data_IF_679569914969
#
_entry.id   IF_679569914969
#
_cell.length_a   1.000
_cell.length_b   1.000
_cell.length_c   1.000
_cell.angle_alpha   90.00
_cell.angle_beta   90.00
_cell.angle_gamma   90.00
#
_symmetry.space_group_name_H-M   'P 1'
#
loop_
_entity.id
_entity.type
_entity.pdbx_description
1 polymer ?
#
# COMPACT_ATOMS: atom_id res chain seq x y z
N UNK A 1 5.99 12.25 -5.95
CA UNK A 1 5.15 11.34 -6.05
C UNK A 1 4.88 9.88 -5.45
N UNK A 2 3.57 10.04 -5.61
CA UNK A 2 3.30 8.57 -4.22
C UNK A 2 3.33 7.37 -5.18
N UNK A 3 4.01 6.35 -4.39
CA UNK A 3 3.55 4.94 -5.33
C UNK A 3 3.64 4.02 -4.22
N UNK A 4 2.49 2.85 -4.70
CA UNK A 4 1.66 1.75 -3.87
C UNK A 4 1.81 0.64 -4.05
N UNK A 5 2.92 -0.08 -3.11
CA UNK A 5 3.73 -1.42 -3.92
C UNK A 5 2.47 -2.21 -2.86
N UNK A 6 2.05 -3.22 -3.90
CA UNK A 6 1.14 -4.09 -2.64
C UNK A 6 2.08 -6.07 -3.61
N UNK A 7 2.56 -6.66 -2.82
CA UNK A 7 2.68 -8.15 -2.62
C UNK A 7 1.96 -8.92 -2.39
N UNK A 8 1.23 -9.89 -2.95
CA UNK A 8 0.26 -10.64 -2.63
C UNK A 8 1.22 -12.23 -1.69
N UNK A 9 1.46 -12.35 -0.98
CA UNK A 9 1.86 -13.68 -0.40
C UNK A 9 0.51 -14.21 0.49
N UNK A 10 0.67 -15.67 0.14
CA UNK A 10 0.04 -16.62 1.01
C UNK A 10 0.33 -16.66 1.84
N UNK A 11 -0.18 -16.30 3.00
CA UNK A 11 -1.67 -16.43 3.58
C UNK A 11 -1.96 -14.52 3.75
N UNK A 12 -1.15 -13.69 3.24
CA UNK A 12 -1.14 -12.23 3.61
C UNK A 12 -0.05 -11.77 2.77
N UNK A 13 -0.45 -10.38 2.96
CA UNK A 13 -0.23 -9.18 1.55
C UNK A 13 0.62 -8.67 2.39
N UNK A 14 1.59 -7.91 1.53
CA UNK A 14 2.58 -6.79 1.90
C UNK A 14 1.80 -5.24 1.22
N UNK A 15 1.63 -4.42 2.36
CA UNK A 15 1.41 -3.29 1.13
C UNK A 15 2.78 -2.25 1.82
N UNK A 16 3.39 -1.82 0.79
CA UNK A 16 4.42 -0.16 1.10
C UNK A 16 3.88 0.79 0.41
N UNK A 17 3.52 1.85 1.07
CA UNK A 17 3.24 3.25 0.47
C UNK A 17 4.18 4.17 0.90
N UNK A 18 4.42 5.21 -0.34
CA UNK A 18 6.00 6.05 -0.04
C UNK A 18 5.64 7.44 -0.63
N UNK A 19 6.24 8.55 -0.16
CA UNK A 19 5.45 9.36 -0.87
C UNK A 19 4.18 10.28 -0.20
N UNK A 20 3.46 9.96 0.30
CA UNK A 20 2.15 10.27 0.88
C UNK A 20 2.19 11.51 1.90
N UNK A 21 3.28 11.97 2.20
CA UNK A 21 3.35 12.85 3.24
C UNK A 21 4.52 13.65 3.07
N UNK A 22 4.89 13.65 1.57
CA UNK A 22 6.05 14.68 1.22
C UNK A 22 6.23 15.82 0.46
N UNK A 23 5.23 15.94 0.18
CA UNK A 23 4.38 16.47 -0.81
C UNK A 23 3.74 18.16 -0.35
N UNK A 24 4.18 19.57 -0.44
CA UNK A 24 3.54 20.76 -0.05
C UNK A 24 2.90 21.44 -1.42
N UNK A 25 2.64 21.44 -2.40
CA UNK A 25 2.30 21.84 -3.56
C UNK A 25 1.10 21.62 -4.03
N UNK A 26 0.23 23.47 -3.83
CA UNK A 26 -0.87 23.38 -4.24
C UNK A 26 -1.76 22.60 -5.31
N UNK A 27 -2.83 21.96 -5.52
CA UNK A 27 -3.33 20.95 -6.15
C UNK A 27 -3.11 19.85 -6.12
N UNK A 28 -1.66 19.27 -5.96
CA UNK A 28 -1.47 17.84 -4.96
C UNK A 28 -1.70 16.81 -3.71
N UNK A 29 -2.28 18.52 -2.68
CA UNK A 29 -2.86 17.78 -1.32
C UNK A 29 -4.27 16.94 -1.27
N UNK A 30 -4.96 17.15 -1.92
CA UNK A 30 -6.74 15.77 -1.71
C UNK A 30 -5.61 14.26 -2.16
N UNK A 31 -4.86 14.23 -3.09
CA UNK A 31 -4.48 12.82 -3.45
C UNK A 31 -3.32 12.55 -2.20
N UNK A 32 -2.20 13.22 -1.43
CA UNK A 32 -1.93 13.14 0.14
C UNK A 32 -2.50 12.92 0.95
N UNK A 33 -3.64 13.49 0.74
CA UNK A 33 -4.69 13.27 2.33
C UNK A 33 -5.28 12.62 1.29
N UNK A 34 -5.62 11.76 0.90
CA UNK A 34 -6.69 10.65 0.72
C UNK A 34 -5.46 9.54 0.90
N UNK A 35 -4.70 9.26 0.52
CA UNK A 35 -3.61 8.31 0.78
C UNK A 35 -3.26 8.17 1.98
N UNK A 36 -3.02 9.40 3.10
CA UNK A 36 -2.86 9.70 4.58
C UNK A 36 -3.89 9.03 5.31
N UNK A 37 -5.15 9.00 4.49
CA UNK A 37 -6.46 8.34 5.44
C UNK A 37 -6.27 6.82 5.31
N UNK A 38 -5.72 6.35 4.38
CA UNK A 38 -6.13 5.12 3.71
C UNK A 38 -5.24 4.74 4.88
N UNK A 39 -3.58 4.81 4.86
CA UNK A 39 -2.36 4.41 6.02
C UNK A 39 -3.34 4.60 7.10
N UNK A 40 -3.78 5.92 7.99
CA UNK A 40 -4.48 5.84 8.97
C UNK A 40 -5.49 4.77 9.15
N UNK A 41 -6.33 4.37 8.58
CA UNK A 41 -7.23 3.40 8.92
C UNK A 41 -6.89 1.81 8.46
N UNK A 42 -5.74 1.85 7.43
CA UNK A 42 -5.10 0.64 8.10
C UNK A 42 -4.28 0.59 9.39
N UNK A 43 -3.74 1.26 9.54
CA UNK A 43 -2.98 1.68 11.17
C UNK A 43 -4.04 1.28 11.84
N UNK A 44 -5.32 1.82 12.24
CA UNK A 44 -5.89 1.62 13.11
C UNK A 44 -6.57 0.32 13.18
N UNK A 45 -7.33 -0.32 11.62
CA UNK A 45 -8.07 -1.51 11.74
C UNK A 45 -6.57 -2.89 12.38
N UNK A 46 -5.56 -2.56 12.45
CA UNK A 46 -4.42 -3.92 11.95
C UNK A 46 -4.20 -3.44 14.01
N UNK A 47 -4.10 -2.12 14.33
CA UNK A 47 -3.97 -1.82 15.75
C UNK A 47 -4.85 -2.46 16.64
N UNK A 48 -6.37 -2.26 16.70
CA UNK A 48 -7.62 -2.61 17.29
C UNK A 48 -8.31 -3.56 16.87
N UNK A 49 -8.36 -4.06 15.77
CA UNK A 49 -8.93 -5.05 15.07
C UNK A 49 -8.37 -6.40 15.02
N UNK A 50 -6.94 -6.27 14.24
CA UNK A 50 -6.46 -7.18 13.84
C UNK A 50 -5.14 -7.60 14.62
N UNK A 51 -4.05 -7.77 14.57
CA UNK A 51 -2.93 -7.67 15.28
C UNK A 51 -2.24 -6.53 15.25
N UNK A 52 -1.36 -5.62 16.77
CA UNK A 52 -0.66 -4.95 16.15
C UNK A 52 1.04 -5.22 15.54
N UNK A 53 1.15 -6.28 15.16
CA UNK A 53 2.33 -6.64 15.10
C UNK A 53 2.84 -6.66 13.45
N UNK A 54 1.31 -6.64 12.76
CA UNK A 54 1.47 -6.53 11.27
C UNK A 54 1.92 -5.13 10.65
N UNK A 55 2.10 -3.90 11.70
CA UNK A 55 2.61 -2.83 11.49
C UNK A 55 3.77 -2.97 11.24
N UNK A 56 4.74 -2.86 10.57
CA UNK A 56 5.99 -2.99 10.31
C UNK A 56 6.93 -1.45 10.75
N UNK A 57 6.71 -0.99 9.82
CA UNK A 57 7.33 0.54 9.59
C UNK A 57 6.40 2.15 9.42
N UNK A 58 6.19 3.16 10.04
CA UNK A 58 4.89 4.08 9.63
C UNK A 58 5.95 5.19 10.47
N UNK A 59 6.04 6.27 8.96
CA UNK A 59 6.96 7.09 9.49
C UNK A 59 6.33 8.41 8.06
N UNK A 60 6.65 9.71 8.80
CA UNK A 60 6.24 10.79 7.30
C UNK A 60 6.86 10.12 6.46
N UNK A 61 5.69 9.94 5.23
CA UNK A 61 5.99 9.70 4.18
C UNK A 61 5.95 8.32 3.85
N UNK A 62 6.01 7.56 5.09
CA UNK A 62 6.30 5.78 4.30
C UNK A 62 5.37 4.87 5.12
N UNK A 63 4.90 4.58 5.00
CA UNK A 63 4.29 2.91 5.79
C UNK A 63 4.38 2.04 4.76
N UNK A 64 4.54 0.87 5.76
CA UNK A 64 4.67 -0.57 5.33
C UNK A 64 4.23 -1.14 6.16
N UNK A 65 3.41 -2.04 6.52
CA UNK A 65 2.23 -3.25 6.66
C UNK A 65 2.03 -4.76 6.03
N UNK A 66 2.49 -5.77 7.22
CA UNK A 66 1.35 -7.04 6.70
C UNK A 66 0.10 -6.87 6.86
N UNK A 67 -0.32 -7.73 5.70
CA UNK A 67 -1.81 -7.27 5.65
C UNK A 67 -2.61 -9.13 5.73
N UNK A 68 -3.01 -9.40 6.79
CA UNK A 68 -3.43 -10.87 6.81
C UNK A 68 -4.63 -11.13 5.92
N UNK A 69 -5.63 -12.16 5.61
CA UNK A 69 -6.80 -12.62 5.08
C UNK A 69 -7.79 -11.96 5.53
N UNK A 70 -7.87 -11.76 6.62
CA UNK A 70 -8.73 -10.66 7.40
C UNK A 70 -8.60 -9.51 6.86
N UNK A 71 -8.12 -8.51 6.25
CA UNK A 71 -8.31 -7.46 5.99
C UNK A 71 -8.49 -7.71 4.20
N UNK A 72 -8.65 -8.87 3.54
CA UNK A 72 -8.47 -8.90 1.96
C UNK A 72 -10.00 -7.83 1.44
N UNK A 73 -10.58 -8.03 1.76
CA UNK A 73 -12.04 -7.07 1.56
C UNK A 73 -11.56 -5.65 1.47
N UNK A 74 -11.28 -4.76 2.29
CA UNK A 74 -10.53 -3.73 3.18
C UNK A 74 -9.61 -3.06 1.98
N UNK A 75 -8.70 -4.01 2.05
CA UNK A 75 -7.28 -4.02 0.61
C UNK A 75 -7.61 -3.97 -0.49
N UNK A 76 -8.68 -4.85 -0.91
CA UNK A 76 -9.10 -4.58 -1.87
C UNK A 76 -9.83 -3.25 -2.79
N UNK A 77 -10.77 -3.01 -1.45
CA UNK A 77 -11.60 -1.74 -1.32
C UNK A 77 -10.72 -0.44 -1.80
N UNK A 78 -9.97 -0.43 -0.77
CA UNK A 78 -8.53 0.34 -0.76
C UNK A 78 -7.61 0.49 -2.50
N UNK A 79 -7.33 -0.39 -3.13
CA UNK A 79 -6.66 -0.65 -4.18
C UNK A 79 -7.44 -0.01 -5.38
N UNK A 80 -8.85 -0.47 -5.36
CA UNK A 80 -9.53 0.14 -6.19
C UNK A 80 -10.16 1.63 -6.00
N UNK A 81 -10.00 1.96 -4.76
CA UNK A 81 -9.63 3.31 -4.75
C UNK A 81 -8.79 4.12 -5.15
N UNK A 82 -7.56 3.60 -4.95
CA UNK A 82 -6.68 3.93 -4.95
C UNK A 82 -5.88 3.86 -6.57
N UNK A 83 -6.65 3.27 -7.10
CA UNK A 83 -6.52 3.23 -8.64
C UNK A 83 -7.45 3.76 -9.51
N UNK A 84 -8.76 4.52 -8.92
CA UNK A 84 -9.40 5.58 -9.53
C UNK A 84 -8.59 7.11 -9.28
N UNK A 85 -7.75 6.98 -7.92
CA UNK A 85 -6.98 7.74 -7.74
C UNK A 85 -5.72 8.23 -8.73
N UNK A 86 -5.15 7.07 -9.19
CA UNK A 86 -4.06 6.56 -10.03
C UNK A 86 -4.76 7.48 -12.02
N UNK A 87 -5.85 6.90 -12.07
CA UNK A 87 -6.27 7.16 -13.34
C UNK A 87 -6.99 8.92 -13.22
N UNK A 88 -7.23 9.27 -12.04
CA UNK A 88 -7.60 10.84 -12.24
C UNK A 88 -6.74 11.77 -11.79
N UNK A 89 -5.36 10.98 -11.69
CA UNK A 89 -3.72 12.01 -10.73
C UNK A 89 -2.81 11.43 -11.23
N UNK A 90 -2.24 11.29 -12.38
CA UNK A 90 -1.78 10.26 -12.92
C UNK A 90 -0.22 10.52 -12.37
N UNK A 91 -0.02 11.44 -12.51
CA UNK A 91 1.21 12.27 -12.07
C UNK A 91 1.39 12.59 -10.35
N UNK A 92 0.49 11.93 -9.66
CA UNK A 92 0.63 12.36 -8.33
C UNK A 92 0.64 10.90 -7.52
N UNK A 93 0.25 9.99 -8.18
CA UNK A 93 0.31 8.59 -7.65
C UNK A 93 0.66 7.56 -8.68
N UNK A 94 1.02 6.38 -8.37
CA UNK A 94 1.91 5.28 -9.34
C UNK A 94 0.98 3.73 -8.33
N UNK A 95 0.35 3.05 -9.10
CA UNK A 95 0.10 1.96 -8.43
C UNK A 95 1.01 1.09 -9.33
N UNK A 96 2.17 0.41 -8.16
CA UNK A 96 3.52 -0.44 -9.11
C UNK A 96 2.42 -2.15 -8.97
N UNK A 97 2.88 -2.72 -9.99
CA UNK A 97 2.11 -3.77 -10.26
C UNK A 97 2.29 -4.39 -9.02
N UNK A 98 1.21 -5.63 -8.69
CA UNK A 98 1.20 -6.56 -7.90
C UNK A 98 2.38 -7.54 -8.11
N UNK A 99 3.29 -7.73 -7.11
CA UNK A 99 4.33 -8.87 -6.98
C UNK A 99 3.70 -9.66 -6.78
N UNK A 100 2.87 -10.51 -7.57
CA UNK A 100 2.74 -12.00 -7.10
C UNK A 100 4.20 -13.09 -6.94
N UNK A 101 4.66 -13.52 -5.41
CA UNK A 101 5.60 -13.60 -5.24
C UNK A 101 5.76 -15.42 -6.06
N UNK A 102 4.72 -16.20 -6.43
CA UNK A 102 3.96 -17.15 -7.10
C UNK A 102 4.89 -17.36 -7.94
N UNK A 103 4.52 -15.72 -9.02
CA UNK A 103 5.30 -15.55 -10.37
C UNK A 103 6.68 -15.45 -10.62
N UNK A 104 7.76 -15.18 -9.63
CA UNK A 104 9.14 -15.00 -9.58
C UNK A 104 9.83 -16.00 -10.67
N UNK A 105 10.58 -16.12 -11.94
CA UNK A 105 10.99 -17.18 -11.99
C UNK A 105 12.07 -17.76 -11.21
N UNK A 106 11.90 -19.51 -11.10
CA UNK A 106 12.21 -19.68 -9.88
C UNK A 106 13.97 -19.30 -10.78
N UNK A 107 14.78 -18.44 -10.47
CA UNK A 107 16.38 -18.20 -10.41
C UNK A 107 16.40 -19.99 -10.21
N UNK A 108 17.19 -20.35 -11.87
CA UNK A 108 17.66 -21.90 -11.70
C UNK A 108 18.72 -21.86 -10.43
N UNK A 109 18.95 -22.61 -9.77
CA UNK A 109 19.56 -23.48 -8.57
C UNK A 109 20.67 -24.40 -9.41
N UNK A 110 21.60 -23.43 -10.86
CA UNK A 110 22.27 -23.85 -10.95
C UNK A 110 24.07 -24.40 -10.03
N UNK A 111 23.94 -25.68 -9.94
CA UNK A 111 24.73 -26.64 -9.56
C UNK A 111 25.66 -26.15 -8.19
#
# INVERSE_FOLDING_TARGET
MIHVYCELREPMARMRITGHADYAQEGYDPVCAAISSYVLLLQELLFEVVEPQCIREIRRGYAEMDLPDSCRMTVAAMLLAMGRLERLYPSCIKIEPLIDARKRPQEEKKA
#
